data_IF_337129059811
#
_entry.id   IF_337129059811
#
_cell.length_a   1.000
_cell.length_b   1.000
_cell.length_c   1.000
_cell.angle_alpha   90.00
_cell.angle_beta   90.00
_cell.angle_gamma   90.00
#
_symmetry.space_group_name_H-M   'P 1'
#
loop_
_entity.id
_entity.type
_entity.pdbx_description
1 polymer ?
#
# COMPACT_ATOMS: atom_id res chain seq x y z
N UNK A 1 -8.19 -5.81 56.68
CA UNK A 1 -9.37 -5.07 57.28
C UNK A 1 -10.58 -5.04 56.34
N UNK A 2 -12.21 -5.32 56.80
CA UNK A 2 -12.81 -5.36 55.89
C UNK A 2 -13.32 -4.15 56.00
N UNK A 3 -13.97 -3.29 54.68
CA UNK A 3 -14.45 -2.28 54.27
C UNK A 3 -16.01 -2.37 54.70
N UNK A 4 -16.22 -1.22 55.17
CA UNK A 4 -17.68 -0.94 55.40
C UNK A 4 -18.36 -0.90 54.44
N UNK A 5 -19.99 -0.95 54.76
CA UNK A 5 -20.42 -0.78 53.23
C UNK A 5 -20.78 0.29 52.40
N UNK A 6 -20.60 1.23 53.48
CA UNK A 6 -20.56 2.91 52.26
C UNK A 6 -19.25 3.26 51.66
N UNK A 7 -18.07 2.26 52.63
CA UNK A 7 -16.88 2.51 51.49
C UNK A 7 -17.21 1.37 50.21
N UNK A 8 -17.41 0.58 50.11
CA UNK A 8 -17.18 -0.47 48.85
C UNK A 8 -18.79 0.53 47.92
N UNK A 9 -19.80 1.02 48.49
CA UNK A 9 -20.50 1.87 47.23
C UNK A 9 -20.37 2.72 46.95
N UNK A 10 -19.33 3.70 47.32
CA UNK A 10 -18.28 4.76 47.47
C UNK A 10 -17.18 4.12 46.18
N UNK A 11 -16.42 3.32 46.40
CA UNK A 11 -15.81 2.97 45.52
C UNK A 11 -16.40 1.87 44.13
N UNK A 12 -17.70 1.18 44.18
CA UNK A 12 -18.28 1.09 43.05
C UNK A 12 -19.16 2.14 41.96
N UNK A 13 -19.39 3.52 42.71
CA UNK A 13 -19.77 4.57 42.40
C UNK A 13 -18.71 5.23 41.50
N UNK A 14 -17.34 5.37 42.26
CA UNK A 14 -16.18 5.72 41.54
C UNK A 14 -15.83 5.27 40.58
N UNK A 15 -16.05 3.94 40.18
CA UNK A 15 -15.37 2.87 39.50
C UNK A 15 -16.34 2.98 38.35
N UNK A 16 -18.29 3.23 38.41
CA UNK A 16 -18.90 3.27 37.67
C UNK A 16 -18.87 4.47 36.56
N UNK A 17 -18.82 5.95 37.43
CA UNK A 17 -18.23 6.82 36.71
C UNK A 17 -17.22 6.95 35.97
N UNK A 18 -15.34 6.21 36.60
CA UNK A 18 -14.62 6.19 35.87
C UNK A 18 -14.71 5.39 34.67
N UNK A 19 -15.48 4.44 34.77
CA UNK A 19 -15.83 3.84 33.22
C UNK A 19 -16.54 4.39 32.42
N UNK A 20 -17.23 5.57 32.28
CA UNK A 20 -18.12 6.39 31.56
C UNK A 20 -17.76 6.30 30.51
N UNK A 21 -16.32 7.32 30.49
CA UNK A 21 -15.28 7.86 29.57
C UNK A 21 -14.99 6.41 29.08
N UNK A 22 -14.87 5.39 29.15
CA UNK A 22 -14.28 4.05 28.41
C UNK A 22 -15.65 3.44 27.47
N UNK A 23 -15.56 3.19 25.85
CA UNK A 23 -16.48 3.19 25.01
C UNK A 23 -16.73 1.65 25.19
N UNK A 24 -17.67 1.51 25.51
CA UNK A 24 -18.32 -0.02 25.54
C UNK A 24 -18.14 -0.51 24.08
N UNK A 25 -17.33 -1.30 23.08
CA UNK A 25 -16.84 -1.40 22.01
C UNK A 25 -17.35 -3.40 21.94
N UNK A 26 -18.19 -3.29 21.41
CA UNK A 26 -19.21 -4.71 21.39
C UNK A 26 -18.05 -5.10 20.14
N UNK A 27 -18.23 -6.72 19.81
CA UNK A 27 -17.57 -7.20 18.47
C UNK A 27 -17.58 -6.40 17.49
N UNK A 28 -16.92 -5.66 16.52
CA UNK A 28 -17.11 -4.82 15.74
C UNK A 28 -17.49 -5.94 14.71
N UNK A 29 -18.82 -5.92 14.33
CA UNK A 29 -19.56 -7.26 12.77
C UNK A 29 -19.36 -6.22 11.76
N UNK A 30 -18.86 -4.97 11.65
CA UNK A 30 -19.01 -3.85 10.73
C UNK A 30 -18.14 -2.99 10.75
N UNK A 31 -17.09 -3.27 9.48
CA UNK A 31 -16.04 -2.28 9.15
C UNK A 31 -16.28 -0.39 9.80
N UNK A 32 -16.20 -0.05 10.43
CA UNK A 32 -16.39 1.59 10.88
C UNK A 32 -15.48 2.05 9.97
N UNK A 33 -15.08 2.51 8.52
CA UNK A 33 -13.66 3.54 8.39
C UNK A 33 -14.15 4.48 8.13
N UNK A 34 -13.65 5.47 9.11
CA UNK A 34 -13.49 6.96 8.85
C UNK A 34 -12.69 7.18 7.41
N UNK A 35 -13.44 8.45 7.41
CA UNK A 35 -13.09 8.53 5.58
C UNK A 35 -11.45 8.93 5.94
N UNK A 36 -10.39 8.36 5.38
CA UNK A 36 -9.12 9.24 5.18
C UNK A 36 -8.81 10.20 5.35
N UNK A 37 -9.83 11.05 4.51
CA UNK A 37 -9.81 12.67 4.49
C UNK A 37 -10.60 13.48 5.24
N UNK A 38 -10.81 12.74 5.93
CA UNK A 38 -12.03 13.55 7.23
C UNK A 38 -11.02 15.08 7.27
N UNK A 39 -12.07 16.01 7.31
CA UNK A 39 -11.65 17.79 7.29
C UNK A 39 -10.99 17.95 5.92
N UNK A 40 -10.57 17.19 5.18
CA UNK A 40 -10.56 17.95 3.32
C UNK A 40 -11.92 18.01 2.83
N UNK A 41 -12.89 17.50 3.45
CA UNK A 41 -14.34 17.30 2.38
C UNK A 41 -14.41 18.53 1.85
N UNK A 42 -13.97 19.56 2.04
CA UNK A 42 -14.12 21.03 1.45
C UNK A 42 -13.34 21.08 -0.16
N UNK A 43 -12.43 19.78 -0.41
CA UNK A 43 -11.36 20.20 -1.17
C UNK A 43 -12.03 19.60 -2.73
N UNK A 44 -11.85 19.88 -3.55
CA UNK A 44 -11.63 18.70 -4.79
C UNK A 44 -11.27 17.33 -4.55
N UNK A 45 -11.85 16.25 -4.94
CA UNK A 45 -10.88 14.93 -4.51
C UNK A 45 -9.79 15.08 -4.92
N UNK A 46 -9.29 15.23 -5.95
CA UNK A 46 -7.54 15.10 -6.59
C UNK A 46 -6.70 15.68 -5.76
N UNK A 47 -7.46 16.77 -4.85
CA UNK A 47 -6.52 17.53 -4.18
C UNK A 47 -6.78 17.29 -2.83
N UNK A 48 -7.59 16.82 -2.23
CA UNK A 48 -8.15 16.46 -1.02
C UNK A 48 -7.27 14.91 -0.66
N UNK A 49 -6.91 13.87 -2.23
CA UNK A 49 -6.34 12.98 -2.37
C UNK A 49 -4.64 13.55 -2.05
N UNK A 50 -4.34 13.98 -2.92
CA UNK A 50 -2.79 14.76 -2.71
C UNK A 50 -2.26 15.72 -1.56
N UNK A 51 -3.37 16.23 -0.86
CA UNK A 51 -2.78 16.53 0.63
C UNK A 51 -3.24 15.52 1.67
N UNK A 52 -3.97 14.49 1.43
CA UNK A 52 -3.93 13.07 2.66
C UNK A 52 -2.40 12.27 2.33
N UNK A 53 -1.93 12.21 1.16
CA UNK A 53 -0.84 11.31 0.84
C UNK A 53 0.28 11.83 1.04
N UNK A 54 0.55 13.51 1.66
CA UNK A 54 1.37 14.39 1.90
C UNK A 54 1.83 14.34 3.51
N UNK A 55 0.45 14.31 4.17
CA UNK A 55 0.37 13.88 5.74
C UNK A 55 0.71 12.46 6.35
N UNK A 56 -0.08 11.74 5.49
CA UNK A 56 -0.09 10.22 6.06
C UNK A 56 0.87 9.53 5.30
N UNK A 57 1.40 9.69 4.46
CA UNK A 57 2.97 9.28 3.86
C UNK A 57 1.92 7.82 3.09
N UNK A 58 0.83 7.87 3.27
CA UNK A 58 0.06 6.94 2.32
C UNK A 58 -0.66 6.95 1.03
N UNK A 59 -0.60 5.80 0.10
CA UNK A 59 -0.74 6.08 -1.54
C UNK A 59 -2.31 6.70 -1.55
N UNK A 60 -2.41 7.50 -2.11
CA UNK A 60 -3.99 7.91 -2.45
C UNK A 60 -5.08 7.72 -3.52
N UNK A 61 -4.48 6.52 -4.33
CA UNK A 61 -4.95 5.85 -5.27
C UNK A 61 -4.25 4.61 -5.54
N UNK A 62 -4.99 3.23 -5.59
CA UNK A 62 -4.51 2.05 -5.93
C UNK A 62 -3.75 1.69 -6.76
N UNK A 63 -2.59 0.32 -6.68
CA UNK A 63 -1.97 0.67 -7.75
C UNK A 63 -2.85 0.06 -9.18
N UNK A 64 -2.21 0.37 -10.16
CA UNK A 64 -2.42 -0.21 -11.39
C UNK A 64 -2.76 -0.86 -11.24
N UNK A 65 -1.74 -2.37 -11.67
CA UNK A 65 -2.32 -3.88 -11.60
C UNK A 65 -3.60 -3.61 -10.77
N UNK A 66 -3.94 -3.10 -9.41
CA UNK A 66 -5.09 -3.55 -8.99
C UNK A 66 -6.37 -3.11 -9.32
N UNK A 67 -6.42 -2.04 -10.34
CA UNK A 67 -7.00 -1.62 -10.98
C UNK A 67 -7.49 -2.18 -12.71
N UNK A 68 -6.24 -2.93 -12.77
CA UNK A 68 -6.63 -3.83 -13.38
C UNK A 68 -6.98 -5.05 -13.49
N UNK A 69 -6.86 -5.27 -12.44
CA UNK A 69 -7.74 -6.73 -11.75
C UNK A 69 -8.92 -6.57 -11.86
N UNK A 70 -9.23 -5.28 -11.20
CA UNK A 70 -10.64 -5.12 -10.80
C UNK A 70 -11.24 -5.40 -12.12
N UNK A 71 -11.05 -4.71 -13.17
CA UNK A 71 -11.21 -4.22 -14.68
C UNK A 71 -11.15 -5.66 -15.38
N UNK A 72 -10.54 -6.88 -14.96
CA UNK A 72 -10.57 -7.98 -15.41
C UNK A 72 -12.16 -8.99 -14.66
N UNK A 73 -12.21 -8.30 -13.54
CA UNK A 73 -13.35 -8.88 -12.38
C UNK A 73 -14.32 -8.65 -12.62
N UNK A 74 -14.58 -7.54 -13.71
CA UNK A 74 -15.89 -6.98 -13.93
C UNK A 74 -16.45 -5.87 -12.88
N UNK A 75 -15.34 -5.90 -11.92
CA UNK A 75 -15.92 -4.53 -11.41
C UNK A 75 -15.69 -3.41 -11.34
N UNK A 76 -15.21 -2.97 -12.53
CA UNK A 76 -15.45 -1.59 -13.18
C UNK A 76 -16.18 -1.66 -14.39
N UNK A 77 -17.14 -0.43 -14.53
CA UNK A 77 -17.92 0.01 -15.35
C UNK A 77 -16.61 0.50 -17.10
N UNK A 78 -16.69 -0.59 -17.57
CA UNK A 78 -15.72 -0.45 -18.84
C UNK A 78 -16.80 0.82 -19.80
N UNK A 79 -17.57 0.89 -20.00
CA UNK A 79 -18.04 1.88 -21.03
C UNK A 79 -18.30 3.10 -20.17
N UNK A 80 -18.20 3.37 -18.44
CA UNK A 80 -17.76 4.94 -17.99
C UNK A 80 -16.36 5.07 -18.19
N UNK A 81 -15.34 4.04 -18.28
CA UNK A 81 -14.10 4.07 -17.91
C UNK A 81 -13.51 4.83 -19.82
N UNK A 82 -14.13 4.08 -20.52
CA UNK A 82 -13.97 4.53 -22.17
C UNK A 82 -14.67 5.60 -22.69
N UNK A 83 -15.81 6.32 -21.75
CA UNK A 83 -16.43 7.03 -22.01
C UNK A 83 -15.36 8.57 -21.16
N UNK A 84 -14.93 8.14 -20.20
CA UNK A 84 -14.35 8.93 -19.38
C UNK A 84 -12.63 9.26 -20.19
N UNK A 85 -11.84 8.18 -20.70
CA UNK A 85 -11.04 8.58 -21.37
C UNK A 85 -10.86 9.30 -23.17
N UNK A 86 -12.25 8.92 -23.92
CA UNK A 86 -12.66 10.28 -24.30
C UNK A 86 -12.70 11.15 -24.26
N UNK A 87 -13.66 11.57 -23.54
CA UNK A 87 -13.50 12.84 -22.64
C UNK A 87 -12.52 13.76 -22.71
N UNK A 88 -11.58 13.12 -21.78
CA UNK A 88 -10.13 13.50 -21.41
C UNK A 88 -9.36 13.61 -22.91
N UNK A 89 -9.38 13.00 -23.59
CA UNK A 89 -8.64 12.84 -24.93
C UNK A 89 -9.07 13.88 -25.98
N UNK A 90 -10.50 14.65 -25.65
CA UNK A 90 -10.48 15.31 -26.28
C UNK A 90 -9.91 16.75 -25.82
N UNK A 91 -9.74 17.00 -24.84
CA UNK A 91 -8.82 18.39 -23.99
C UNK A 91 -7.38 18.06 -24.51
N UNK A 92 -6.87 17.23 -24.78
CA UNK A 92 -5.54 16.94 -25.10
C UNK A 92 -5.02 17.29 -26.74
N UNK A 93 -3.72 17.78 -26.63
CA UNK A 93 -3.04 17.70 -28.10
C UNK A 93 -2.53 16.49 -28.44
N UNK A 94 -3.47 15.68 -29.98
CA UNK A 94 -3.59 14.77 -30.26
C UNK A 94 -2.31 14.35 -31.77
N UNK A 95 -1.28 13.84 -31.26
CA UNK A 95 -0.12 14.05 -32.69
C UNK A 95 -1.03 13.27 -33.47
N UNK A 96 -0.86 13.39 -34.92
CA UNK A 96 -1.40 13.17 -36.24
C UNK A 96 -0.94 11.52 -36.84
N UNK A 97 -2.50 10.79 -36.58
CA UNK A 97 -2.06 9.56 -37.09
C UNK A 97 -2.02 8.58 -35.97
N UNK A 98 -2.78 9.00 -34.44
CA UNK A 98 -2.52 8.23 -33.23
C UNK A 98 -4.26 8.09 -32.82
N UNK A 99 -4.87 7.38 -32.49
CA UNK A 99 -5.69 6.93 -32.29
C UNK A 99 -5.24 7.15 -30.43
N UNK A 100 -6.08 8.70 -29.98
CA UNK A 100 -5.52 8.99 -28.54
C UNK A 100 -6.34 8.11 -27.45
N UNK A 101 -7.67 8.00 -27.92
CA UNK A 101 -8.44 7.21 -26.80
C UNK A 101 -7.73 5.83 -26.89
N UNK A 102 -7.56 4.87 -27.82
CA UNK A 102 -7.58 3.76 -27.91
C UNK A 102 -6.41 3.75 -27.74
N UNK A 103 -4.85 4.39 -27.61
CA UNK A 103 -4.08 4.23 -26.95
C UNK A 103 -4.28 4.76 -25.71
N UNK A 104 -4.51 5.34 -24.95
CA UNK A 104 -4.68 5.61 -23.86
C UNK A 104 -5.47 4.66 -22.86
N UNK A 105 -6.59 3.95 -23.09
CA UNK A 105 -7.14 2.94 -23.04
C UNK A 105 -6.21 1.37 -22.63
N UNK A 106 -5.41 1.24 -23.97
CA UNK A 106 -4.42 0.10 -23.77
C UNK A 106 -3.33 0.83 -22.71
N UNK A 107 -3.06 1.77 -22.92
CA UNK A 107 -1.68 2.00 -21.59
C UNK A 107 -2.35 1.64 -19.97
N UNK A 108 -3.72 2.00 -20.13
CA UNK A 108 -4.12 2.08 -18.37
C UNK A 108 -4.66 0.69 -18.29
N UNK A 109 -5.09 -0.05 -18.83
CA UNK A 109 -5.58 -1.45 -18.82
C UNK A 109 -5.17 -2.73 -19.04
N UNK A 110 -4.09 -2.57 -20.81
CA UNK A 110 -3.37 -3.54 -21.34
C UNK A 110 -2.17 -4.10 -21.12
N UNK A 111 -1.47 -2.43 -20.60
CA UNK A 111 0.01 -2.91 -19.83
C UNK A 111 0.44 -3.15 -18.87
N UNK A 112 1.33 -3.77 -18.02
CA UNK A 112 1.63 -3.47 -17.19
C UNK A 112 3.07 -2.53 -16.89
N UNK A 113 2.41 -1.59 -16.15
CA UNK A 113 3.61 -1.03 -15.29
C UNK A 113 5.02 -2.00 -15.01
N UNK A 114 5.73 -2.04 -16.24
CA UNK A 114 6.60 -2.52 -15.71
C UNK A 114 7.73 -1.45 -15.75
N UNK A 115 8.62 -1.08 -14.47
CA UNK A 115 9.47 -0.14 -14.55
C UNK A 115 10.21 -0.39 -15.55
N UNK A 116 10.20 0.25 -16.85
CA UNK A 116 11.17 -0.16 -17.73
C UNK A 116 12.71 0.29 -17.33
N UNK A 117 13.03 0.85 -16.15
CA UNK A 117 14.14 1.53 -15.85
C UNK A 117 15.54 1.58 -14.95
N UNK A 118 15.24 -0.03 -14.31
CA UNK A 118 17.02 -0.51 -14.13
C UNK A 118 17.29 -1.47 -14.72
N UNK A 119 17.30 -1.73 -15.81
CA UNK A 119 17.57 -2.34 -17.23
C UNK A 119 18.13 -1.09 -18.29
N UNK A 120 19.03 -0.57 -18.50
CA UNK A 120 19.50 0.27 -19.49
C UNK A 120 21.56 -0.10 -19.37
N UNK A 121 21.87 -1.33 -18.33
CA UNK A 121 23.16 -1.76 -18.20
C UNK A 121 23.46 -2.51 -19.66
N UNK A 122 22.48 -2.70 -20.48
CA UNK A 122 22.57 -3.56 -21.69
C UNK A 122 21.97 -3.28 -22.81
N UNK A 123 22.65 -2.69 -24.32
CA UNK A 123 21.42 -1.98 -25.34
C UNK A 123 21.68 -2.91 -26.19
N UNK A 124 20.87 -3.28 -27.26
CA UNK A 124 20.60 -3.92 -27.92
C UNK A 124 21.95 -4.56 -28.88
N UNK A 125 22.84 -3.42 -29.13
CA UNK A 125 24.47 -3.75 -29.17
C UNK A 125 24.93 -5.03 -28.89
N UNK A 126 24.74 -5.35 -27.46
CA UNK A 126 25.36 -5.74 -26.22
C UNK A 126 24.71 -7.37 -26.84
N UNK A 127 23.28 -7.39 -26.41
CA UNK A 127 22.39 -8.78 -26.21
C UNK A 127 23.18 -9.21 -27.87
N UNK A 128 23.12 -8.59 -29.20
CA UNK A 128 23.67 -8.93 -30.33
C UNK A 128 24.83 -9.22 -30.46
N UNK A 129 25.95 -8.76 -29.87
CA UNK A 129 27.43 -9.26 -29.93
C UNK A 129 27.68 -10.36 -28.91
N UNK A 130 26.70 -10.76 -27.83
CA UNK A 130 26.28 -12.06 -27.46
C UNK A 130 26.63 -13.36 -27.80
N UNK A 131 25.14 -13.07 -28.69
CA UNK A 131 24.35 -13.89 -29.63
C UNK A 131 25.52 -14.66 -30.61
N UNK A 132 26.50 -13.60 -31.32
CA UNK A 132 27.11 -13.41 -32.48
C UNK A 132 28.42 -14.20 -31.54
N UNK A 133 28.56 -14.41 -30.44
CA UNK A 133 30.33 -14.76 -29.57
C UNK A 133 31.20 -13.36 -29.86
N UNK A 134 30.63 -12.31 -30.01
CA UNK A 134 31.70 -11.13 -30.72
C UNK A 134 32.02 -10.38 -29.27
N UNK A 135 33.39 -9.44 -29.35
CA UNK A 135 33.36 -8.80 -28.32
C UNK A 135 32.72 -8.07 -27.75
N UNK A 136 31.74 -7.95 -27.09
CA UNK A 136 31.03 -6.77 -26.79
C UNK A 136 31.07 -4.95 -26.53
N UNK A 137 30.45 -4.19 -27.30
CA UNK A 137 30.91 -2.67 -26.97
C UNK A 137 30.94 -2.23 -25.69
N UNK A 138 32.18 -1.40 -25.57
CA UNK A 138 32.81 -0.68 -24.37
C UNK A 138 31.69 0.01 -23.28
N UNK A 139 31.34 -0.40 -21.96
CA UNK A 139 30.08 0.25 -21.88
C UNK A 139 29.28 -0.84 -20.77
N UNK A 140 29.57 -2.22 -20.33
CA UNK A 140 29.34 -2.91 -19.16
C UNK A 140 30.30 -2.67 -18.47
N UNK A 141 29.78 -1.80 -17.35
CA UNK A 141 31.17 -1.51 -16.34
C UNK A 141 31.00 -2.77 -15.46
N UNK A 142 32.01 -3.30 -14.63
CA UNK A 142 30.96 -3.92 -13.37
C UNK A 142 30.25 -3.27 -12.82
N UNK A 143 28.88 -3.74 -12.15
CA UNK A 143 28.03 -3.51 -11.61
C UNK A 143 28.88 -2.48 -10.46
N UNK A 144 28.55 -1.44 -10.34
CA UNK A 144 28.64 -0.77 -8.56
C UNK A 144 27.93 -0.62 -7.84
N UNK A 145 28.24 -1.64 -6.93
CA UNK A 145 27.01 -1.51 -5.71
C UNK A 145 26.60 -0.12 -5.42
N UNK A 146 27.88 1.27 -5.32
CA UNK A 146 27.80 2.73 -4.71
C UNK A 146 27.17 2.99 -5.67
N UNK A 147 27.50 3.50 -6.82
CA UNK A 147 26.18 4.29 -7.79
C UNK A 147 25.58 3.41 -8.33
N UNK A 148 24.70 2.52 -7.81
CA UNK A 148 23.55 1.18 -8.28
C UNK A 148 22.49 1.92 -6.85
N UNK A 149 23.44 1.92 -5.66
CA UNK A 149 22.80 2.36 -5.01
C UNK A 149 21.90 3.85 -4.92
N UNK A 150 23.67 4.74 -5.60
CA UNK A 150 22.68 6.45 -5.18
C UNK A 150 21.76 6.29 -6.37
N UNK A 151 22.23 5.93 -7.36
CA UNK A 151 20.76 5.75 -8.42
C UNK A 151 19.31 5.59 -8.06
N UNK A 152 19.81 4.28 -7.40
CA UNK A 152 18.19 3.86 -6.81
C UNK A 152 18.06 5.30 -5.58
N UNK A 153 18.65 5.48 -4.67
CA UNK A 153 18.08 6.58 -3.92
C UNK A 153 17.57 7.65 -4.38
N UNK A 154 18.10 7.85 -5.70
CA UNK A 154 17.52 9.50 -6.25
C UNK A 154 16.14 9.12 -6.91
N UNK A 155 15.92 7.75 -7.35
CA UNK A 155 14.80 7.27 -8.49
C UNK A 155 13.43 6.68 -7.74
N UNK A 156 13.93 6.15 -6.12
CA UNK A 156 13.03 5.75 -5.17
C UNK A 156 12.76 6.86 -4.68
N UNK A 157 11.09 7.16 -5.10
CA UNK A 157 10.20 7.53 -4.47
C UNK A 157 10.05 7.99 -2.56
N UNK A 158 10.24 8.62 -2.38
CA UNK A 158 10.49 9.05 -0.71
C UNK A 158 9.01 8.80 0.08
N UNK A 159 8.05 8.65 -0.64
CA UNK A 159 6.61 8.57 0.00
C UNK A 159 6.26 7.35 -0.64
N UNK A 160 6.83 5.97 -0.94
CA UNK A 160 6.35 4.84 -0.80
C UNK A 160 7.38 3.89 0.17
N UNK A 161 6.61 2.61 0.75
CA UNK A 161 7.17 1.67 1.66
C UNK A 161 8.47 1.08 0.92
N UNK A 162 9.71 0.49 1.49
CA UNK A 162 10.84 -0.34 1.03
C UNK A 162 10.31 -1.05 0.04
N UNK A 163 9.15 -2.26 0.27
CA UNK A 163 8.58 -3.33 -0.27
C UNK A 163 7.75 -3.15 -1.73
N UNK A 164 6.96 -1.93 -1.76
CA UNK A 164 6.40 -1.47 -2.92
C UNK A 164 7.73 -1.44 -3.76
N UNK A 165 8.93 -0.65 -3.38
CA UNK A 165 10.22 -0.45 -4.08
C UNK A 165 10.23 -1.96 -4.82
N UNK A 166 10.51 -2.91 -4.32
CA UNK A 166 10.98 -4.14 -4.54
C UNK A 166 10.55 -4.79 -5.50
N UNK A 167 8.96 -4.33 -4.66
CA UNK A 167 7.84 -5.46 -5.93
C UNK A 167 7.95 -4.70 -7.38
N UNK A 168 8.11 -3.41 -7.33
CA UNK A 168 8.36 -2.85 -8.52
C UNK A 168 9.56 -3.17 -9.22
N UNK A 169 10.73 -3.79 -8.34
CA UNK A 169 11.54 -3.86 -8.96
C UNK A 169 11.66 -5.08 -9.73
N UNK A 170 11.36 -5.98 -8.57
CA UNK A 170 11.76 -7.47 -8.86
C UNK A 170 10.42 -8.38 -9.25
N UNK A 171 8.82 -7.98 -9.31
CA UNK A 171 8.03 -8.50 -9.98
C UNK A 171 7.06 -9.05 -8.41
N UNK A 172 7.44 -8.92 -6.98
CA UNK A 172 7.53 -9.71 -5.99
C UNK A 172 6.24 -9.30 -5.49
N UNK A 173 5.60 -9.53 -4.78
CA UNK A 173 4.39 -9.60 -3.90
C UNK A 173 4.70 -9.20 -2.75
N UNK A 174 5.97 -8.78 -1.93
CA UNK A 174 6.00 -8.60 -0.45
C UNK A 174 5.21 -7.54 -0.08
N UNK A 175 4.78 -6.51 -0.15
CA UNK A 175 3.97 -5.28 -0.07
C UNK A 175 2.50 -5.93 0.33
N UNK A 176 1.83 -6.90 -0.48
CA UNK A 176 1.01 -7.83 -0.11
C UNK A 176 0.93 -8.44 1.00
N UNK A 177 1.82 -9.32 0.86
CA UNK A 177 2.29 -10.53 2.20
C UNK A 177 2.74 -9.73 3.16
N UNK A 178 3.07 -8.57 3.34
CA UNK A 178 3.72 -8.13 4.67
C UNK A 178 2.11 -7.13 5.02
N UNK A 179 1.18 -6.83 4.33
CA UNK A 179 0.45 -6.13 4.43
C UNK A 179 -0.94 -7.43 4.95
N UNK A 180 -1.17 -8.71 4.22
CA UNK A 180 -1.76 -9.67 5.45
C UNK A 180 -1.10 -9.82 6.48
N UNK A 181 0.30 -10.65 6.52
CA UNK A 181 0.61 -10.51 8.08
C UNK A 181 0.25 -9.41 9.27
N UNK A 182 0.82 -7.81 8.86
CA UNK A 182 0.08 -6.92 9.77
C UNK A 182 -1.69 -6.38 9.92
N UNK A 183 -1.94 -7.05 8.72
CA UNK A 183 -3.95 -6.84 9.40
C UNK A 183 -4.27 -8.31 10.09
N UNK A 184 -3.88 -9.60 9.88
CA UNK A 184 -4.34 -10.50 10.66
C UNK A 184 -3.10 -10.15 12.28
N UNK A 185 -2.12 -9.38 12.82
CA UNK A 185 -1.61 -9.39 14.18
C UNK A 185 -2.29 -7.61 14.46
N UNK A 186 -3.00 -7.40 13.97
CA UNK A 186 -3.63 -5.73 14.14
C UNK A 186 -5.34 -6.40 14.71
N UNK A 187 -5.25 -7.33 14.21
CA UNK A 187 -6.63 -7.67 14.69
C UNK A 187 -6.33 -8.81 15.91
N UNK A 188 -5.51 -9.73 16.05
CA UNK A 188 -5.71 -10.12 17.08
C UNK A 188 -4.94 -8.67 18.51
N UNK A 189 -4.07 -7.72 18.27
CA UNK A 189 -3.65 -6.70 19.12
C UNK A 189 -5.10 -5.96 19.50
N UNK A 190 -5.58 -5.86 18.49
CA UNK A 190 -7.23 -4.88 18.93
C UNK A 190 -8.12 -5.15 19.30
N UNK A 191 -8.39 -6.81 19.17
CA UNK A 191 -8.84 -7.52 19.27
C UNK A 191 -9.77 -7.48 21.06
N UNK A 192 -8.01 -6.69 21.93
CA UNK A 192 -9.04 -5.70 23.20
C UNK A 192 -9.46 -7.22 24.50
N UNK A 193 -9.58 -8.70 23.92
CA UNK A 193 -9.80 -9.42 24.81
C UNK A 193 -11.10 -9.94 24.48
N UNK A 194 -11.78 -9.77 23.37
CA UNK A 194 -12.93 -10.10 22.97
C UNK A 194 -12.85 -12.06 22.49
N UNK A 195 -11.69 -12.52 22.28
CA UNK A 195 -11.01 -13.37 21.72
C UNK A 195 -10.97 -14.57 22.77
N UNK A 196 -10.83 -15.56 23.40
CA UNK A 196 -10.55 -16.77 24.06
C UNK A 196 -8.89 -16.47 24.13
N UNK A 197 -8.33 -16.32 22.99
CA UNK A 197 -6.94 -16.27 22.77
C UNK A 197 -6.16 -15.18 23.11
N UNK A 198 -5.89 -14.62 23.72
CA UNK A 198 -5.08 -13.01 24.30
C UNK A 198 -3.84 -13.16 22.95
N UNK A 199 -3.48 -11.93 22.45
CA UNK A 199 -2.05 -12.01 21.80
C UNK A 199 -0.85 -12.20 22.82
N UNK A 200 0.33 -13.45 22.50
CA UNK A 200 1.30 -13.21 23.52
C UNK A 200 1.81 -12.06 23.13
N UNK A 201 2.58 -11.46 24.07
CA UNK A 201 3.72 -10.03 24.21
C UNK A 201 2.99 -8.95 23.98
N UNK A 202 1.36 -8.66 23.65
CA UNK A 202 0.37 -7.59 23.53
C UNK A 202 1.28 -6.28 24.80
N UNK A 203 1.56 -6.45 25.67
CA UNK A 203 1.47 -5.75 27.09
C UNK A 203 2.61 -5.02 26.67
N UNK A 204 3.82 -5.57 25.49
CA UNK A 204 4.94 -4.86 25.24
C UNK A 204 4.65 -3.84 24.20
N UNK A 205 3.59 -3.70 23.64
CA UNK A 205 2.87 -3.00 22.69
C UNK A 205 3.27 -3.39 21.12
N UNK A 206 2.15 -2.94 20.39
CA UNK A 206 1.57 -3.74 19.01
C UNK A 206 3.43 -4.10 18.27
N UNK A 207 3.91 -2.94 18.18
CA UNK A 207 5.70 -3.44 17.09
C UNK A 207 6.18 -4.67 17.95
N UNK A 208 6.97 -4.35 19.18
CA UNK A 208 7.55 -5.82 19.94
C UNK A 208 6.60 -6.92 19.80
N UNK A 209 5.26 -7.31 20.17
CA UNK A 209 4.49 -8.09 19.59
C UNK A 209 4.59 -8.58 18.33
N UNK A 210 4.23 -7.83 17.49
CA UNK A 210 4.69 -8.04 16.17
C UNK A 210 5.65 -8.99 15.46
N UNK A 211 7.25 -8.28 16.18
CA UNK A 211 8.07 -8.70 16.01
C UNK A 211 8.76 -10.24 15.96
N UNK A 212 7.95 -10.08 17.28
CA UNK A 212 8.73 -11.77 18.63
C UNK A 212 7.29 -12.55 17.34
N UNK A 213 6.22 -12.65 17.17
CA UNK A 213 5.27 -13.51 16.54
C UNK A 213 5.59 -13.67 15.25
N UNK A 214 6.39 -12.71 14.33
CA UNK A 214 6.67 -12.74 12.36
C UNK A 214 7.52 -14.10 12.44
N UNK A 215 8.77 -14.20 13.59
CA UNK A 215 9.95 -14.93 13.22
C UNK A 215 9.29 -16.19 13.26
N UNK A 216 8.08 -16.27 14.07
CA UNK A 216 7.57 -17.65 14.14
C UNK A 216 6.06 -18.36 13.46
N UNK A 217 5.89 -17.55 12.88
CA UNK A 217 5.11 -17.15 12.11
C UNK A 217 4.78 -17.95 10.30
N UNK A 218 5.63 -19.00 10.33
CA UNK A 218 6.29 -19.23 8.93
C UNK A 218 5.25 -20.25 8.32
N UNK A 219 4.38 -19.78 7.61
CA UNK A 219 3.35 -20.29 6.85
C UNK A 219 2.23 -21.59 7.49
N UNK A 220 1.01 -21.51 7.86
CA UNK A 220 -0.11 -22.33 7.88
C UNK A 220 -0.86 -21.97 6.73
#
# INVERSE_FOLDING_TARGET
>A
MKLSLGEKLKIRAMVYVAAEPIPFFWPMRSFIHHNPLHGLEGLPFETAVEHGRRLFHARGYLPRSEYQRYLQQGSVDSAALESGVRDFAVQQACPSGIDLDRWLLTLMTGTDLAFSALNQTSSTAHVRAALREEVPPKGLSEVNQADLASQLHEKLPPDRPICEVVDALYGTELAAELDDQVIRICLDFFDEGQSVWEMPGRERGLFAAWRDLSGHDVLW
#
